data_IF_351106548358
#
_entry.id   IF_351106548358
#
_cell.length_a   1.000
_cell.length_b   1.000
_cell.length_c   1.000
_cell.angle_alpha   90.00
_cell.angle_beta   90.00
_cell.angle_gamma   90.00
#
_symmetry.space_group_name_H-M   'P 1'
#
loop_
_entity.id
_entity.type
_entity.pdbx_description
1 polymer ?
#
# COMPACT_ATOMS: atom_id res chain seq x y z
N UNK A 1 -4.44 31.43 10.85
CA UNK A 1 -5.14 31.06 9.06
C UNK A 1 -4.80 29.49 9.40
N UNK A 2 -5.96 28.53 8.77
CA UNK A 2 -6.15 27.31 8.44
C UNK A 2 -4.45 26.69 9.14
N UNK A 3 -3.48 27.02 8.46
CA UNK A 3 -2.54 25.74 8.59
C UNK A 3 -1.53 26.05 9.94
N UNK A 4 -2.18 27.18 10.80
CA UNK A 4 -1.83 27.16 11.86
C UNK A 4 -2.18 27.02 13.01
N UNK A 5 -3.72 25.89 13.09
CA UNK A 5 -4.59 25.53 14.05
C UNK A 5 -4.18 24.38 14.67
N UNK A 6 -4.54 23.89 15.97
CA UNK A 6 -4.09 22.38 16.84
C UNK A 6 -4.93 21.88 16.03
N UNK A 7 -6.20 22.02 15.25
CA UNK A 7 -6.97 20.95 15.40
C UNK A 7 -7.96 21.32 14.35
N UNK A 8 -7.75 20.35 13.42
CA UNK A 8 -8.82 20.46 12.23
C UNK A 8 -10.71 20.59 12.51
N UNK A 9 -11.30 21.91 12.86
CA UNK A 9 -12.63 22.09 13.64
C UNK A 9 -13.32 22.17 12.37
N UNK A 10 -14.33 22.17 12.36
CA UNK A 10 -15.84 22.00 11.48
C UNK A 10 -15.14 23.81 10.89
N UNK A 11 -15.10 24.68 11.57
CA UNK A 11 -14.79 26.02 10.89
C UNK A 11 -13.41 26.04 10.23
N UNK A 12 -12.66 25.10 10.62
CA UNK A 12 -10.92 25.29 9.75
C UNK A 12 -11.21 24.44 8.42
N UNK A 13 -12.30 23.28 8.35
CA UNK A 13 -12.76 22.46 7.50
C UNK A 13 -13.39 23.03 6.23
N UNK A 14 -14.35 24.22 6.90
CA UNK A 14 -14.76 25.27 5.81
C UNK A 14 -13.91 26.46 5.49
N UNK A 15 -12.94 26.53 6.41
CA UNK A 15 -12.09 27.79 5.45
C UNK A 15 -10.96 27.06 4.28
N UNK A 16 -10.72 25.54 4.66
CA UNK A 16 -10.11 24.73 3.32
C UNK A 16 -11.01 24.95 2.48
N UNK A 17 -12.22 24.78 2.39
CA UNK A 17 -13.19 24.15 1.48
C UNK A 17 -13.41 25.82 0.54
N UNK A 18 -13.69 26.54 1.11
CA UNK A 18 -13.61 28.09 0.81
C UNK A 18 -12.33 28.77 0.19
N UNK A 19 -11.19 28.36 0.56
CA UNK A 19 -9.83 28.33 -0.30
C UNK A 19 -9.76 27.29 -1.31
N UNK A 20 -10.57 26.15 -1.05
CA UNK A 20 -10.13 25.50 -2.35
C UNK A 20 -11.00 26.05 -3.78
N UNK A 21 -12.38 26.43 -3.29
CA UNK A 21 -13.17 27.29 -4.03
C UNK A 21 -12.47 28.07 -4.68
N UNK A 22 -11.91 28.82 -3.93
CA UNK A 22 -11.43 30.78 -4.30
C UNK A 22 -9.96 30.13 -5.54
N UNK A 23 -9.37 29.07 -5.14
CA UNK A 23 -8.10 29.05 -6.11
C UNK A 23 -8.60 28.37 -7.37
N UNK A 24 -10.11 27.56 -7.35
CA UNK A 24 -10.88 26.74 -8.51
C UNK A 24 -11.41 27.87 -9.31
N UNK A 25 -11.81 29.17 -8.63
CA UNK A 25 -12.78 29.98 -9.39
C UNK A 25 -12.07 31.07 -10.10
N UNK A 26 -10.86 31.48 -9.39
CA UNK A 26 -10.01 32.73 -9.58
C UNK A 26 -9.74 32.88 -10.93
N UNK A 27 -9.71 33.63 -11.69
CA UNK A 27 -9.15 33.51 -13.05
C UNK A 27 -7.40 33.69 -13.29
N UNK A 28 -7.21 34.39 -12.36
CA UNK A 28 -5.69 34.82 -12.25
C UNK A 28 -5.05 33.47 -11.53
N UNK A 29 -5.92 33.01 -10.71
CA UNK A 29 -4.58 31.76 -10.52
C UNK A 29 -4.58 30.33 -11.20
N UNK A 30 -5.62 30.23 -12.39
CA UNK A 30 -5.99 29.25 -13.51
C UNK A 30 -4.42 28.44 -13.75
N UNK A 31 -3.53 29.55 -13.90
CA UNK A 31 -2.32 28.35 -14.53
C UNK A 31 -1.08 28.17 -13.33
N UNK A 32 -1.81 28.33 -12.01
CA UNK A 32 -1.26 27.74 -10.31
C UNK A 32 -2.27 27.02 -10.19
N UNK A 33 -2.79 26.62 -10.63
CA UNK A 33 -4.23 25.81 -9.38
C UNK A 33 -3.57 24.48 -8.79
N UNK A 34 -2.91 23.56 -9.81
CA UNK A 34 -2.79 22.64 -9.56
C UNK A 34 -1.38 22.68 -8.70
N UNK A 35 -0.68 23.47 -8.65
CA UNK A 35 0.78 23.59 -7.81
C UNK A 35 -0.03 24.03 -6.47
N UNK A 36 -0.81 24.89 -5.97
CA UNK A 36 -1.50 25.66 -5.32
C UNK A 36 -1.83 24.52 -4.22
N UNK A 37 -3.05 23.59 -5.35
CA UNK A 37 -3.68 22.80 -4.18
C UNK A 37 -3.06 21.33 -4.05
N UNK A 38 -2.11 21.13 -5.14
CA UNK A 38 -1.01 20.37 -4.79
C UNK A 38 -0.33 20.74 -3.06
N UNK A 39 0.28 21.75 -3.08
CA UNK A 39 1.47 21.84 -1.94
C UNK A 39 -0.24 22.47 -0.38
N UNK A 40 -1.36 22.34 -0.28
CA UNK A 40 -2.21 22.72 0.34
C UNK A 40 -2.72 20.84 0.99
N UNK A 41 -3.08 20.60 -0.07
CA UNK A 41 -3.41 19.00 -0.11
C UNK A 41 -2.21 18.10 1.14
N UNK A 42 -0.89 18.48 0.11
CA UNK A 42 0.24 17.76 1.28
C UNK A 42 0.72 18.26 2.28
N UNK A 43 0.92 19.86 2.76
CA UNK A 43 0.97 20.02 3.85
C UNK A 43 -0.51 20.27 4.97
N UNK A 44 -1.60 20.20 4.58
CA UNK A 44 -2.59 19.58 5.26
C UNK A 44 -2.47 18.28 5.90
N UNK A 45 -2.38 17.28 5.04
CA UNK A 45 -1.96 16.34 5.05
C UNK A 45 -0.71 15.27 6.11
N UNK A 46 -0.19 16.15 5.44
CA UNK A 46 0.91 15.98 6.87
C UNK A 46 0.75 16.19 7.71
N UNK A 47 0.24 17.44 8.51
CA UNK A 47 -0.15 18.24 9.59
C UNK A 47 -1.58 17.54 10.23
N UNK A 48 -2.46 16.46 9.40
CA UNK A 48 -3.25 15.79 10.06
C UNK A 48 -2.98 13.90 10.63
N UNK A 49 -1.91 13.99 10.34
CA UNK A 49 -1.09 12.77 10.37
C UNK A 49 -0.56 13.02 11.70
N UNK A 50 0.35 14.12 11.43
CA UNK A 50 1.28 14.67 12.72
C UNK A 50 0.44 14.37 13.87
N UNK A 51 -0.75 14.64 13.98
CA UNK A 51 -1.91 15.05 14.89
C UNK A 51 -3.04 13.91 15.21
N UNK A 52 -2.79 12.52 14.64
CA UNK A 52 -3.51 11.29 14.77
C UNK A 52 -4.58 11.41 13.80
N UNK A 53 -5.02 12.49 13.12
CA UNK A 53 -6.40 11.91 12.29
C UNK A 53 -5.30 11.45 10.46
N UNK A 54 -5.19 10.29 11.24
CA UNK A 54 -4.46 9.69 9.94
C UNK A 54 -5.19 9.44 8.61
N UNK A 55 -6.42 9.01 8.82
CA UNK A 55 -7.83 8.91 7.74
C UNK A 55 -7.58 10.26 6.64
N UNK A 56 -8.00 10.93 7.38
CA UNK A 56 -8.23 12.49 6.46
C UNK A 56 -6.70 12.91 6.06
N UNK A 57 -5.68 12.76 6.68
CA UNK A 57 -4.47 12.84 6.27
C UNK A 57 -3.78 12.06 4.78
N UNK A 58 -4.43 11.00 5.17
CA UNK A 58 -4.13 9.83 3.52
C UNK A 58 -4.73 10.34 2.80
N UNK A 59 -6.04 10.76 2.53
CA UNK A 59 -7.22 10.65 1.78
C UNK A 59 -5.92 12.22 1.04
N UNK A 60 -5.98 13.08 1.67
CA UNK A 60 -5.78 14.61 1.01
C UNK A 60 -3.80 14.46 0.36
N UNK A 61 -2.88 13.02 1.00
CA UNK A 61 -2.33 13.15 0.57
C UNK A 61 -2.02 12.45 -0.42
N UNK A 62 -3.63 11.76 -1.04
CA UNK A 62 -3.58 11.44 -2.24
C UNK A 62 -4.60 11.98 -3.49
N UNK A 63 -4.70 13.13 -2.57
CA UNK A 63 -5.38 13.92 -3.67
C UNK A 63 -3.83 14.76 -4.52
N UNK A 64 -2.88 15.21 -3.18
CA UNK A 64 -1.31 15.74 -3.63
C UNK A 64 -1.04 15.35 -4.72
N UNK A 65 -0.68 13.69 -4.79
CA UNK A 65 -0.23 12.89 -5.88
C UNK A 65 -0.77 12.89 -6.88
N UNK A 66 -2.12 12.77 -7.19
CA UNK A 66 -2.92 12.66 -8.47
C UNK A 66 -2.90 14.37 -8.79
N UNK A 67 -2.93 15.44 -8.23
CA UNK A 67 -2.77 16.85 -9.02
C UNK A 67 -0.88 17.04 -9.17
N UNK A 68 0.08 16.60 -8.76
CA UNK A 68 1.47 16.62 -9.45
C UNK A 68 2.11 15.33 -10.37
N UNK A 69 1.21 14.60 -10.68
CA UNK A 69 1.17 13.79 -11.47
C UNK A 69 2.14 12.79 -11.56
N UNK A 70 3.28 13.00 -10.80
CA UNK A 70 4.42 12.15 -10.20
C UNK A 70 4.32 10.99 -9.61
N UNK A 71 4.18 9.94 -10.35
CA UNK A 71 4.54 9.12 -9.53
C UNK A 71 6.04 8.86 -8.87
N UNK A 72 5.63 9.87 -7.95
CA UNK A 72 7.51 9.67 -7.41
C UNK A 72 7.13 8.64 -6.46
N UNK A 73 6.59 7.98 -6.46
CA UNK A 73 6.16 5.83 -5.52
C UNK A 73 8.31 5.09 -5.82
N UNK A 74 8.38 5.52 -7.02
CA UNK A 74 9.77 5.24 -7.91
C UNK A 74 10.96 5.70 -7.33
N UNK A 75 10.84 7.05 -7.44
CA UNK A 75 12.14 7.61 -6.66
C UNK A 75 12.08 8.39 -5.23
N UNK A 76 11.27 8.25 -4.39
CA UNK A 76 11.52 9.16 -3.56
C UNK A 76 10.56 8.66 -2.41
N UNK A 77 10.63 8.88 -1.28
CA UNK A 77 9.53 8.43 0.29
C UNK A 77 8.30 9.30 -0.45
N UNK A 78 7.39 8.48 -0.71
CA UNK A 78 6.23 9.11 -0.73
C UNK A 78 5.49 9.13 0.67
N UNK A 79 4.76 9.92 1.49
CA UNK A 79 4.23 10.86 2.73
C UNK A 79 3.27 9.98 2.60
N UNK A 80 2.60 9.47 1.96
CA UNK A 80 1.42 8.56 1.64
C UNK A 80 1.03 7.17 1.74
N UNK A 81 2.49 5.91 1.89
CA UNK A 81 3.04 5.46 1.51
C UNK A 81 3.63 4.93 2.95
N UNK A 82 4.65 6.35 3.35
CA UNK A 82 4.90 6.23 4.68
C UNK A 82 3.70 6.34 6.19
N UNK A 83 2.90 6.78 5.25
CA UNK A 83 1.69 6.62 5.87
C UNK A 83 0.66 5.33 6.41
N UNK A 84 0.67 5.03 5.64
CA UNK A 84 0.17 3.70 5.26
C UNK A 84 1.07 2.31 5.57
N UNK A 85 2.21 2.76 5.98
CA UNK A 85 2.86 1.39 6.78
C UNK A 85 3.02 1.55 8.10
N UNK A 86 2.88 2.77 8.72
CA UNK A 86 2.89 2.93 9.88
C UNK A 86 1.54 2.86 10.24
N UNK A 87 0.38 2.58 9.85
CA UNK A 87 -1.23 2.55 9.88
C UNK A 87 -1.26 1.28 10.58
N UNK A 88 -2.02 1.45 11.99
CA UNK A 88 -2.76 -0.24 12.37
C UNK A 88 -3.88 -0.71 11.83
N UNK A 89 -4.20 -1.51 11.60
CA UNK A 89 -5.46 -2.22 11.23
C UNK A 89 -7.01 -1.40 11.72
N UNK A 90 -6.65 -0.80 13.00
CA UNK A 90 -7.71 0.04 12.96
C UNK A 90 -7.77 1.49 12.12
N UNK A 91 -6.52 2.10 11.68
CA UNK A 91 -7.00 3.19 11.10
C UNK A 91 -7.53 3.17 9.68
N UNK A 92 -6.82 1.74 9.32
CA UNK A 92 -7.68 1.04 7.47
C UNK A 92 -8.86 1.22 7.57
N UNK A 93 -9.41 0.71 8.90
CA UNK A 93 -11.11 0.22 9.02
C UNK A 93 -11.20 2.01 9.57
N UNK A 94 -10.84 2.85 9.79
CA UNK A 94 -11.57 4.07 9.83
C UNK A 94 -11.64 4.71 8.39
N UNK A 95 -10.44 4.56 7.67
CA UNK A 95 -10.63 5.07 6.61
C UNK A 95 -11.62 4.38 5.68
N UNK A 96 -11.88 2.97 5.60
CA UNK A 96 -13.09 2.18 4.92
C UNK A 96 -14.09 2.39 5.53
N UNK A 97 -14.78 2.99 7.04
CA UNK A 97 -15.80 3.47 7.17
C UNK A 97 -16.11 5.03 6.72
N UNK A 98 -14.73 5.71 6.76
CA UNK A 98 -15.05 7.30 6.11
C UNK A 98 -15.35 7.15 4.40
N UNK A 99 -14.49 5.71 3.65
CA UNK A 99 -15.03 5.79 2.31
C UNK A 99 -16.75 5.37 2.35
N UNK A 100 -16.85 4.29 3.16
CA UNK A 100 -18.56 3.62 3.24
C UNK A 100 -19.65 4.71 3.92
N UNK A 101 -19.18 5.79 4.30
CA UNK A 101 -20.24 6.47 4.89
C UNK A 101 -20.69 7.11 3.91
N UNK A 102 -22.24 6.93 4.24
CA UNK A 102 -23.55 7.85 3.69
C UNK A 102 -23.87 9.20 3.58
N UNK A 103 -23.87 9.83 4.73
CA UNK A 103 -23.73 11.21 4.95
C UNK A 103 -22.85 11.72 5.10
N UNK A 104 -21.82 11.88 4.07
CA UNK A 104 -20.34 12.92 4.45
C UNK A 104 -20.89 13.68 4.53
N UNK A 105 -19.79 14.97 5.25
CA UNK A 105 -19.80 16.53 5.78
C UNK A 105 -19.12 16.84 3.91
N UNK A 106 -19.47 17.90 3.51
CA UNK A 106 -18.84 18.55 2.70
C UNK A 106 -17.27 18.11 2.31
N UNK A 107 -16.67 18.47 3.68
CA UNK A 107 -15.11 18.08 3.99
C UNK A 107 -14.80 16.65 3.44
N UNK A 108 -15.78 15.69 4.02
CA UNK A 108 -15.30 14.65 3.64
C UNK A 108 -15.38 13.78 2.21
N UNK A 109 -16.61 14.28 1.84
CA UNK A 109 -16.68 14.29 0.29
C UNK A 109 -15.98 14.66 -0.16
N UNK A 110 -15.30 15.84 -0.45
CA UNK A 110 -13.99 16.51 -0.96
C UNK A 110 -12.65 15.79 -0.54
N UNK A 111 -12.39 15.06 0.40
CA UNK A 111 -11.18 14.57 0.41
C UNK A 111 -10.84 12.88 -0.34
N UNK A 112 -12.93 12.44 -0.10
CA UNK A 112 -12.57 11.09 -0.63
C UNK A 112 -12.86 11.26 -2.46
N UNK A 113 -13.26 12.50 -2.74
CA UNK A 113 -13.55 12.75 -4.10
C UNK A 113 -12.26 11.60 -4.94
N UNK A 114 -12.78 11.10 -5.94
CA UNK A 114 -11.92 10.75 -7.07
C UNK A 114 -11.92 11.59 -8.88
N UNK A 115 -12.61 12.67 -8.79
CA UNK A 115 -13.06 13.34 -10.05
C UNK A 115 -11.68 14.34 -10.24
N UNK A 116 -11.11 14.40 -9.61
CA UNK A 116 -9.82 15.51 -9.37
C UNK A 116 -8.87 15.82 -10.81
N UNK A 117 -9.36 15.08 -11.66
CA UNK A 117 -8.43 15.13 -13.02
C UNK A 117 -8.38 16.32 -13.34
N UNK A 118 -7.11 17.28 -13.63
CA UNK A 118 -6.87 18.29 -14.49
C UNK A 118 -7.13 18.07 -15.58
N UNK A 119 -7.77 18.80 -16.46
CA UNK A 119 -8.51 18.57 -17.63
C UNK A 119 -7.16 18.72 -18.62
N UNK A 120 -6.47 19.38 -18.10
CA UNK A 120 -5.05 19.19 -18.94
C UNK A 120 -4.07 18.40 -19.04
N UNK A 121 -4.23 17.54 -18.56
CA UNK A 121 -3.30 16.44 -18.00
C UNK A 121 -3.55 15.14 -18.90
N UNK A 122 -2.51 14.28 -19.73
CA UNK A 122 -1.99 13.26 -20.18
C UNK A 122 -1.92 12.07 -18.64
N UNK A 123 -2.31 12.03 -17.96
CA UNK A 123 -2.57 11.60 -16.83
C UNK A 123 -2.75 10.01 -17.55
N UNK A 124 -1.35 9.58 -17.58
CA UNK A 124 -1.52 7.78 -17.71
C UNK A 124 -2.29 7.22 -16.65
N UNK A 125 -3.41 6.24 -17.32
CA UNK A 125 -4.60 5.61 -16.36
C UNK A 125 -3.68 4.80 -15.51
N UNK A 126 -2.48 5.11 -15.42
CA UNK A 126 -1.38 3.73 -14.34
C UNK A 126 -1.73 5.16 -13.08
N UNK A 127 -1.15 6.54 -13.20
CA UNK A 127 -1.32 7.35 -11.60
C UNK A 127 -2.38 7.66 -11.36
N UNK A 128 -3.48 7.43 -11.97
CA UNK A 128 -4.88 7.59 -11.51
C UNK A 128 -5.10 6.25 -10.62
N UNK A 129 -5.05 4.92 -11.06
CA UNK A 129 -4.87 3.82 -10.62
C UNK A 129 -4.13 3.33 -8.67
N UNK A 130 -2.81 4.09 -9.52
CA UNK A 130 -2.17 4.29 -8.63
C UNK A 130 -2.34 5.28 -6.71
N UNK A 131 -2.77 6.39 -7.24
CA UNK A 131 -3.49 7.34 -6.14
C UNK A 131 -4.71 7.25 -5.61
N UNK A 132 -5.43 6.19 -6.67
CA UNK A 132 -6.71 6.41 -6.06
C UNK A 132 -7.11 4.96 -4.59
N UNK A 133 -7.85 5.90 -3.50
CA UNK A 133 -8.05 4.80 -2.28
C UNK A 133 -9.45 4.04 -2.47
N UNK A 134 -9.32 3.03 -3.42
CA UNK A 134 -10.64 2.68 -3.16
C UNK A 134 -10.72 1.47 -1.78
N UNK A 135 -11.94 0.73 -1.58
CA UNK A 135 -12.23 0.22 -0.36
C UNK A 135 -11.11 -0.99 -0.45
N UNK A 136 -11.19 -1.68 -1.82
CA UNK A 136 -10.37 -2.99 -1.86
C UNK A 136 -9.03 -2.91 -1.71
N UNK A 137 -8.22 -1.23 -2.24
CA UNK A 137 -6.89 -1.26 -1.86
C UNK A 137 -6.68 -0.98 -0.44
N UNK A 138 -7.61 -0.40 0.35
CA UNK A 138 -7.24 -0.29 2.08
C UNK A 138 -7.51 -1.71 2.24
N UNK A 139 -8.20 -2.38 1.89
CA UNK A 139 -8.78 -4.26 2.45
C UNK A 139 -7.12 -4.60 2.11
N UNK A 140 -6.34 -4.60 0.85
CA UNK A 140 -4.84 -5.00 0.38
C UNK A 140 -4.35 -4.33 1.24
N UNK A 141 -4.16 -3.68 1.74
CA UNK A 141 -2.92 -2.76 2.69
C UNK A 141 -3.30 -3.25 4.49
N UNK A 142 -4.18 -2.84 4.88
CA UNK A 142 -4.93 -3.64 6.05
C UNK A 142 -4.66 -5.54 6.31
N UNK A 143 -4.55 -6.40 4.97
CA UNK A 143 -4.28 -7.80 5.00
C UNK A 143 -2.57 -7.64 5.03
N UNK A 144 -2.29 -6.90 4.22
CA UNK A 144 -0.74 -6.83 3.83
C UNK A 144 0.01 -6.74 5.52
N UNK A 145 -0.57 -5.55 6.23
CA UNK A 145 -0.26 -5.52 7.59
C UNK A 145 -0.46 -6.68 8.56
N UNK A 146 -1.42 -7.77 8.07
CA UNK A 146 -1.65 -9.26 9.06
C UNK A 146 -0.47 -9.95 8.63
N UNK A 147 -0.21 -10.00 7.27
CA UNK A 147 1.12 -10.93 6.66
C UNK A 147 2.24 -10.71 6.99
N UNK A 148 2.31 -8.91 7.30
CA UNK A 148 3.39 -8.77 7.89
C UNK A 148 4.09 -9.51 9.43
N UNK A 149 3.02 -9.34 10.06
CA UNK A 149 2.84 -10.08 11.71
C UNK A 149 2.38 -11.11 11.63
N UNK A 150 2.57 -12.08 10.59
CA UNK A 150 2.64 -13.54 10.56
C UNK A 150 1.43 -14.00 11.21
N UNK A 151 0.27 -13.09 11.13
CA UNK A 151 -1.10 -13.43 11.26
C UNK A 151 -1.90 -13.76 10.08
N UNK A 152 -1.45 -15.35 9.52
CA UNK A 152 -2.00 -15.49 7.93
C UNK A 152 -3.86 -15.72 7.56
N UNK A 153 -4.18 -16.26 8.92
CA UNK A 153 -5.77 -16.28 9.18
C UNK A 153 -6.17 -15.10 9.11
N UNK A 154 -5.93 -14.24 9.69
CA UNK A 154 -5.90 -12.73 10.15
C UNK A 154 -6.01 -11.79 8.68
N UNK A 155 -4.66 -12.10 7.72
CA UNK A 155 -4.63 -11.45 6.53
C UNK A 155 -5.60 -12.66 5.67
N UNK A 156 -5.53 -13.84 5.59
CA UNK A 156 -6.75 -14.33 4.80
C UNK A 156 -8.05 -13.87 4.78
N UNK A 157 -8.55 -13.87 5.85
CA UNK A 157 -10.27 -13.23 6.13
C UNK A 157 -10.19 -11.78 5.91
N UNK A 158 -9.30 -11.27 5.41
CA UNK A 158 -9.32 -9.86 5.06
C UNK A 158 -9.35 -10.25 3.72
N UNK A 159 -8.43 -10.78 2.91
CA UNK A 159 -7.94 -10.76 1.74
C UNK A 159 -9.75 -11.39 0.69
N UNK A 160 -10.45 -12.12 1.47
CA UNK A 160 -11.57 -12.61 1.39
C UNK A 160 -12.45 -11.67 0.95
N UNK A 161 -12.46 -10.75 1.55
CA UNK A 161 -13.29 -9.62 1.23
C UNK A 161 -13.17 -8.96 -0.26
N UNK A 162 -12.02 -9.18 -0.81
CA UNK A 162 -11.63 -8.40 -1.83
C UNK A 162 -12.04 -9.40 -3.19
N UNK A 163 -12.77 -8.52 -3.91
CA UNK A 163 -12.95 -9.53 -5.76
C UNK A 163 -11.66 -9.61 -6.51
N UNK A 164 -12.08 -10.58 -7.16
CA UNK A 164 -11.03 -11.07 -7.76
C UNK A 164 -10.44 -10.93 -8.91
N UNK A 165 -11.54 -9.56 -9.34
CA UNK A 165 -10.96 -9.02 -10.36
C UNK A 165 -10.01 -7.49 -10.33
N UNK A 166 -10.06 -7.65 -9.05
CA UNK A 166 -8.73 -6.48 -8.10
C UNK A 166 -7.84 -6.88 -8.50
N UNK A 167 -7.39 -8.37 -8.53
CA UNK A 167 -5.86 -9.17 -8.70
C UNK A 167 -5.60 -8.85 -10.15
N UNK A 168 -6.35 -8.63 -11.09
CA UNK A 168 -6.21 -8.67 -12.32
C UNK A 168 -5.67 -7.28 -12.90
N UNK A 169 -5.73 -6.29 -12.27
CA UNK A 169 -5.45 -4.93 -12.56
C UNK A 169 -4.02 -4.88 -12.14
N UNK A 170 -3.14 -3.70 -13.03
CA UNK A 170 -1.93 -3.37 -12.23
C UNK A 170 -1.93 -2.96 -10.91
N UNK A 171 -1.02 -2.95 -10.18
CA UNK A 171 0.29 -3.42 -10.44
C UNK A 171 0.12 -5.14 -10.40
N UNK A 172 -1.00 -6.04 -9.62
CA UNK A 172 -0.79 -6.75 -9.35
C UNK A 172 -0.99 -7.79 -10.33
N UNK A 173 -1.24 -7.97 -11.76
CA UNK A 173 -0.98 -8.64 -12.37
C UNK A 173 0.06 -9.06 -13.08
N UNK A 174 1.31 -8.01 -12.84
CA UNK A 174 2.55 -8.25 -13.09
C UNK A 174 3.05 -9.34 -12.05
N UNK A 175 2.85 -9.73 -11.03
CA UNK A 175 3.31 -10.35 -9.99
C UNK A 175 2.73 -12.25 -9.90
N UNK A 176 1.54 -12.15 -11.04
CA UNK A 176 0.80 -13.52 -10.92
C UNK A 176 1.20 -13.94 -11.51
N UNK A 177 2.49 -14.03 -12.53
CA UNK A 177 2.44 -14.84 -13.43
C UNK A 177 3.66 -16.49 -12.83
N UNK A 178 4.65 -16.03 -12.12
CA UNK A 178 5.17 -17.15 -11.32
C UNK A 178 4.62 -17.60 -10.01
N UNK A 179 5.66 -18.82 -9.70
CA UNK A 179 4.91 -19.47 -8.61
C UNK A 179 5.21 -18.93 -7.30
N UNK A 180 5.39 -18.25 -6.37
CA UNK A 180 5.97 -18.22 -5.38
C UNK A 180 6.68 -19.14 -4.49
N UNK A 181 5.76 -20.31 -4.63
CA UNK A 181 6.54 -21.47 -3.83
C UNK A 181 7.89 -22.03 -4.47
N UNK A 182 7.85 -21.61 -5.61
CA UNK A 182 9.30 -22.12 -6.46
C UNK A 182 10.23 -21.19 -6.49
N UNK A 183 11.64 -20.91 -5.87
CA UNK A 183 12.97 -20.19 -6.50
C UNK A 183 13.53 -21.17 -6.97
N UNK A 184 14.36 -20.21 -8.00
CA UNK A 184 15.25 -20.44 -9.04
C UNK A 184 16.46 -19.40 -8.37
N UNK A 185 17.31 -20.40 -7.54
CA UNK A 185 18.34 -19.16 -7.27
C UNK A 185 19.54 -19.12 -8.33
N UNK A 186 19.55 -20.33 -9.17
CA UNK A 186 20.60 -19.89 -10.50
C UNK A 186 20.54 -18.64 -11.31
N UNK A 187 18.78 -18.79 -11.71
CA UNK A 187 18.58 -17.88 -12.60
C UNK A 187 17.11 -17.15 -12.07
N UNK A 188 16.75 -16.15 -11.56
CA UNK A 188 15.90 -15.20 -11.18
C UNK A 188 14.91 -14.50 -11.77
N UNK A 189 15.69 -14.55 -12.84
CA UNK A 189 14.70 -13.75 -14.31
C UNK A 189 14.17 -15.06 -15.19
N UNK A 190 14.28 -16.35 -14.91
CA UNK A 190 13.99 -17.28 -15.62
C UNK A 190 12.50 -17.32 -15.21
N UNK A 191 11.78 -16.88 -15.89
CA UNK A 191 10.08 -17.26 -16.40
C UNK A 191 9.69 -18.94 -15.99
N UNK A 192 9.20 -19.77 -15.23
CA UNK A 192 8.89 -20.83 -15.92
C UNK A 192 7.52 -20.52 -16.80
N UNK A 193 7.30 -19.87 -17.78
CA UNK A 193 5.96 -19.89 -18.92
C UNK A 193 5.36 -21.19 -18.93
N UNK A 194 5.22 -22.28 -18.56
CA UNK A 194 4.59 -23.55 -17.78
C UNK A 194 3.43 -23.68 -17.13
N UNK A 195 3.80 -23.28 -15.79
CA UNK A 195 2.90 -22.74 -14.89
C UNK A 195 1.97 -21.97 -14.76
N UNK A 196 0.76 -22.07 -15.72
CA UNK A 196 -0.64 -20.98 -15.97
C UNK A 196 -0.93 -20.85 -14.57
N UNK A 197 -0.79 -21.29 -13.48
CA UNK A 197 -0.95 -20.54 -11.98
C UNK A 197 -1.19 -19.04 -11.87
N UNK A 198 -2.17 -18.78 -11.98
CA UNK A 198 -1.97 -17.10 -11.86
C UNK A 198 -2.64 -17.18 -10.18
N UNK A 199 -1.12 -16.58 -9.05
CA UNK A 199 -1.56 -16.17 -7.98
C UNK A 199 -2.13 -14.80 -7.60
N UNK A 200 -3.00 -14.89 -6.68
CA UNK A 200 -3.62 -13.79 -6.35
C UNK A 200 -2.61 -13.29 -4.42
N UNK A 201 -2.89 -12.35 -4.29
CA UNK A 201 -2.21 -12.14 -2.71
C UNK A 201 -2.82 -13.22 -1.26
N UNK A 202 -4.33 -13.69 -2.28
CA UNK A 202 -5.57 -14.43 -1.27
C UNK A 202 -5.09 -15.68 -1.29
N UNK A 203 -4.92 -16.52 -2.88
CA UNK A 203 -4.37 -17.49 -2.80
C UNK A 203 -3.05 -18.03 -2.29
N UNK A 204 -2.05 -17.54 -2.35
CA UNK A 204 -0.53 -17.20 -1.88
C UNK A 204 -0.70 -17.25 -0.42
N UNK A 205 -1.39 -16.89 0.38
CA UNK A 205 -1.56 -16.57 1.65
C UNK A 205 -2.24 -17.92 2.16
N UNK A 206 -3.90 -18.53 1.66
CA UNK A 206 -4.56 -19.53 1.72
C UNK A 206 -3.59 -21.07 1.01
N UNK A 207 -2.91 -20.83 0.65
CA UNK A 207 -1.64 -21.97 0.19
C UNK A 207 -0.79 -21.96 1.32
N UNK A 208 -0.08 -20.96 1.94
CA UNK A 208 0.49 -21.13 2.91
C UNK A 208 0.08 -21.50 4.52
N UNK A 209 -1.34 -21.60 4.50
CA UNK A 209 -2.17 -21.80 5.49
C UNK A 209 -1.97 -23.50 5.68
N UNK A 210 -2.50 -23.44 4.30
CA UNK A 210 -2.76 -24.86 4.46
C UNK A 210 -1.37 -25.95 4.25
N UNK A 211 -0.44 -25.41 3.57
CA UNK A 211 0.99 -26.16 4.12
C UNK A 211 1.90 -25.99 5.12
N UNK A 212 1.59 -24.94 6.13
CA UNK A 212 1.73 -24.85 7.48
C UNK A 212 0.69 -26.06 7.86
N UNK A 213 -0.64 -26.01 7.77
CA UNK A 213 -1.82 -27.61 8.15
C UNK A 213 -1.04 -28.83 7.80
N UNK A 214 -0.83 -28.70 6.67
CA UNK A 214 -0.21 -29.82 6.23
C UNK A 214 0.94 -30.54 7.17
N UNK A 215 2.34 -29.67 7.32
CA UNK A 215 3.01 -30.13 7.82
C UNK A 215 3.37 -30.14 9.05
N UNK A 216 1.91 -29.97 10.15
CA UNK A 216 1.79 -30.44 11.82
C UNK A 216 1.17 -31.62 11.26
N UNK A 217 0.53 -31.95 10.68
CA UNK A 217 -0.47 -33.14 10.61
C UNK A 217 0.42 -34.81 10.00
N UNK A 218 0.78 -34.26 8.89
CA UNK A 218 1.77 -34.99 8.01
C UNK A 218 3.49 -34.86 8.26
N UNK A 219 3.97 -35.74 9.27
CA UNK A 219 5.22 -35.36 9.28
C UNK A 219 6.23 -35.95 8.08
N UNK A 220 5.77 -36.81 7.39
CA UNK A 220 6.31 -37.09 5.92
C UNK A 220 6.09 -36.24 5.08
N UNK A 221 5.75 -35.49 5.21
CA UNK A 221 5.53 -34.05 4.15
C UNK A 221 6.27 -32.84 4.94
N UNK A 222 6.76 -32.36 6.35
CA UNK A 222 6.95 -31.50 6.76
C UNK A 222 8.00 -30.78 6.79
N UNK A 223 9.09 -31.54 6.19
CA UNK A 223 10.07 -30.88 5.60
C UNK A 223 10.12 -30.32 3.95
N UNK A 224 9.16 -31.09 3.00
CA UNK A 224 8.85 -30.21 1.69
C UNK A 224 7.93 -29.20 2.01
N UNK A 225 7.30 -28.96 2.97
CA UNK A 225 5.95 -28.22 3.36
C UNK A 225 6.83 -26.82 3.81
N UNK A 226 8.08 -27.11 4.68
CA UNK A 226 8.54 -25.68 5.65
C UNK A 226 9.28 -25.38 4.24
N UNK A 227 10.32 -26.34 3.36
CA UNK A 227 10.69 -25.68 2.03
C UNK A 227 10.04 -25.14 1.07
N UNK A 228 9.08 -25.50 1.02
CA UNK A 228 7.99 -24.40 0.10
C UNK A 228 7.21 -23.48 0.96
N UNK A 229 7.24 -22.99 2.43
CA UNK A 229 6.95 -22.23 3.01
C UNK A 229 8.60 -20.80 2.91
N UNK A 230 9.30 -21.51 3.22
CA UNK A 230 10.32 -20.42 3.00
C UNK A 230 10.43 -20.48 1.82
N UNK A 231 10.34 -20.80 0.68
CA UNK A 231 10.38 -20.32 -0.52
C UNK A 231 9.80 -19.19 -0.67
N UNK A 232 8.38 -19.38 -0.55
CA UNK A 232 7.06 -18.12 -0.74
C UNK A 232 7.62 -16.67 0.49
N UNK A 233 8.24 -17.24 1.66
CA UNK A 233 8.62 -16.20 2.51
C UNK A 233 9.84 -15.11 1.80
N UNK A 234 11.04 -16.33 1.09
CA UNK A 234 11.81 -15.43 0.56
C UNK A 234 11.20 -14.99 -0.70
N UNK A 235 10.16 -15.11 -1.17
CA UNK A 235 10.01 -14.69 -2.36
C UNK A 235 9.33 -12.88 -2.32
N UNK A 236 8.52 -13.38 -0.98
CA UNK A 236 8.05 -12.17 -0.83
C UNK A 236 9.10 -11.13 -0.01
N UNK A 237 10.42 -11.40 0.26
CA UNK A 237 11.32 -10.04 0.77
C UNK A 237 11.51 -9.71 -0.28
N UNK A 238 12.68 -8.62 0.04
CA UNK A 238 13.50 -7.49 -1.27
C UNK A 238 14.06 -8.32 -2.49
N UNK A 239 14.49 -9.73 -1.93
CA UNK A 239 15.38 -10.74 -2.97
C UNK A 239 14.51 -11.14 -4.01
N UNK A 240 12.92 -11.22 -3.77
CA UNK A 240 12.24 -12.29 -4.50
C UNK A 240 11.41 -10.94 -5.14
N UNK A 241 10.60 -11.88 -6.08
CA UNK A 241 9.65 -11.19 -6.95
C UNK A 241 8.13 -10.91 -6.52
N UNK A 242 7.54 -11.39 -5.43
CA UNK A 242 6.63 -11.28 -4.61
C UNK A 242 6.46 -9.96 -3.55
N UNK A 243 7.36 -8.90 -3.54
CA UNK A 243 7.90 -8.24 -2.58
C UNK A 243 6.28 -7.09 -2.02
N UNK A 244 5.42 -7.13 -3.03
CA UNK A 244 4.39 -6.25 -3.31
C UNK A 244 3.43 -7.50 -1.98
N UNK A 245 3.46 -8.43 -2.00
CA UNK A 245 3.01 -9.11 -0.62
C UNK A 245 3.26 -8.47 0.84
N UNK A 246 4.46 -8.01 0.91
CA UNK A 246 5.10 -7.38 2.08
C UNK A 246 5.14 -6.02 2.15
N UNK A 247 4.96 -5.05 0.92
CA UNK A 247 4.86 -3.75 1.13
C UNK A 247 3.82 -3.39 0.10
N UNK A 248 3.59 -2.00 0.53
CA UNK A 248 2.76 -1.21 -0.16
C UNK A 248 3.24 -0.11 -1.59
N UNK A 249 4.45 -0.10 -1.27
CA UNK A 249 5.12 0.70 -2.50
C UNK A 249 6.34 0.12 -2.28
N UNK A 250 7.01 0.50 -3.58
CA UNK A 250 8.57 0.31 -3.62
C UNK A 250 9.13 1.63 -3.68
N UNK A 251 9.99 1.73 -2.60
CA UNK A 251 11.12 3.02 -2.48
C UNK A 251 12.58 2.77 -2.77
N UNK A 252 13.00 3.14 -3.58
CA UNK A 252 14.55 3.34 -4.06
C UNK A 252 14.91 3.70 -2.67
N UNK A 253 14.57 4.51 -2.07
CA UNK A 253 15.31 5.12 -0.56
C UNK A 253 15.81 3.94 0.38
N UNK A 254 15.03 2.92 0.47
CA UNK A 254 15.11 1.31 1.05
C UNK A 254 16.42 1.12 0.55
N UNK A 255 16.88 1.15 -0.51
CA UNK A 255 17.72 0.42 -0.88
C UNK A 255 19.27 1.43 -0.29
N UNK A 256 19.72 2.44 -0.42
CA UNK A 256 20.05 3.32 -0.19
C UNK A 256 20.64 2.94 1.64
N UNK A 257 19.60 2.94 1.88
CA UNK A 257 19.45 2.57 4.05
C UNK A 257 20.24 1.74 4.07
N UNK A 258 19.72 0.79 3.42
CA UNK A 258 19.66 -1.27 3.94
C UNK A 258 22.08 -1.06 4.21
N UNK A 259 22.39 -0.64 3.14
CA UNK A 259 23.67 -0.18 2.94
C UNK A 259 24.90 0.64 3.72
N UNK A 260 23.90 1.59 4.62
CA UNK A 260 24.99 2.21 5.66
C UNK A 260 24.30 1.79 6.89
N UNK A 261 23.40 1.09 7.26
CA UNK A 261 22.96 0.76 8.55
C UNK A 261 22.48 2.03 9.31
N UNK A 262 23.14 3.39 9.43
CA UNK A 262 23.20 4.29 9.94
C UNK A 262 21.68 5.13 9.56
N UNK A 263 20.99 4.86 9.12
CA UNK A 263 19.03 5.31 8.98
C UNK A 263 18.18 4.39 8.99
N UNK A 264 17.74 4.57 10.41
CA UNK A 264 16.28 3.67 10.48
C UNK A 264 15.37 3.59 9.10
N UNK A 265 15.12 2.62 8.35
CA UNK A 265 13.62 2.42 7.70
C UNK A 265 12.14 2.58 8.87
N UNK A 266 11.72 3.91 7.90
CA UNK A 266 10.64 4.32 8.99
C UNK A 266 9.91 3.36 9.21
N UNK A 267 9.84 1.97 8.44
CA UNK A 267 9.00 0.50 8.64
C UNK A 267 9.69 -0.25 9.36
N UNK A 268 8.32 -0.57 10.49
CA UNK A 268 8.95 -1.93 11.55
C UNK A 268 8.55 -3.33 10.19
N UNK A 269 9.02 -4.02 10.95
CA UNK A 269 10.06 -5.81 10.22
C UNK A 269 10.90 -5.42 9.32
N UNK A 270 11.36 -4.87 9.33
CA UNK A 270 12.47 -4.57 7.76
C UNK A 270 13.64 -5.73 7.78
N UNK A 271 14.08 -6.15 9.04
CA UNK A 271 14.55 -7.12 9.44
C UNK A 271 14.26 -8.57 8.82
N UNK A 272 13.08 -8.56 8.52
CA UNK A 272 12.87 -9.78 7.94
C UNK A 272 12.53 -9.60 6.23
N UNK A 273 12.01 -8.19 6.02
CA UNK A 273 12.19 -7.93 4.59
C UNK A 273 13.05 -8.11 3.94
N UNK A 274 14.27 -7.44 4.44
CA UNK A 274 15.54 -7.20 3.73
C UNK A 274 16.23 -8.74 4.33
N UNK A 275 16.58 -9.15 5.58
CA UNK A 275 17.09 -10.01 6.06
C UNK A 275 16.53 -11.53 6.01
N UNK A 276 15.54 -11.74 5.33
CA UNK A 276 14.84 -13.10 4.89
C UNK A 276 14.85 -13.74 6.37
N UNK A 277 14.88 -13.29 7.70
CA UNK A 277 14.47 -13.76 8.53
C UNK A 277 13.40 -14.97 8.84
N UNK A 278 12.02 -14.78 8.49
CA UNK A 278 11.24 -15.88 8.12
C UNK A 278 11.56 -16.71 6.78
N UNK A 279 12.11 -16.57 5.85
CA UNK A 279 12.13 -17.62 4.92
C UNK A 279 13.16 -18.89 6.18
N UNK A 280 14.71 -17.99 6.50
CA UNK A 280 15.76 -19.20 7.09
C UNK A 280 14.45 -19.96 8.08
N UNK A 281 14.32 -19.04 9.11
CA UNK A 281 13.43 -20.43 10.02
C UNK A 281 12.96 -21.04 9.28
N UNK A 282 11.83 -21.02 8.59
CA UNK A 282 11.31 -22.40 7.33
C UNK A 282 12.04 -23.02 6.93
N UNK A 283 13.12 -23.14 6.49
CA UNK A 283 14.42 -23.68 5.83
C UNK A 283 15.18 -24.58 6.73
N UNK A 284 15.40 -23.79 8.35
CA UNK A 284 15.83 -24.22 9.59
C UNK A 284 14.55 -25.69 9.66
N UNK A 285 13.80 -25.60 9.43
CA UNK A 285 12.75 -26.77 9.94
C UNK A 285 12.21 -27.75 9.12
N UNK A 286 13.28 -27.56 7.35
CA UNK A 286 13.42 -28.17 6.33
C UNK A 286 13.79 -29.35 6.47
#
# INVERSE_FOLDING_TARGET
GVLNTKRLTDATRKDVLALVDLVNTAPELRNRRSVILDQLHLYLGKKLIERGELAEGVFLLARSERLYGTIMGWWGTNARIVAFEKASPADYDRMIALLDKTNKTAFERYITATDDRPADWETTEQVFRETELSREKLLDYKATWYLRADSLDAAAAVFRQIPDSFWQAYPYAMFAEDDPFVVNIEDPHNYNKEDSVRYTKRTIVERMIALKLEAERDPKKRALNHYLLGNAAYSMSWHGKYWIMSRIGWSTWEMSDWRDRKMSSPMDGDEDYFGCRRAQSYYELA
#
